data_IF_130928051976
#
_entry.id   IF_130928051976
#
_cell.length_a   1.000
_cell.length_b   1.000
_cell.length_c   1.000
_cell.angle_alpha   90.00
_cell.angle_beta   90.00
_cell.angle_gamma   90.00
#
_symmetry.space_group_name_H-M   'P 1'
#
loop_
_entity.id
_entity.type
_entity.pdbx_description
1 polymer ?
#
# COMPACT_ATOMS: atom_id res chain seq x y z
N UNK A 1 29.38 5.23 -6.02
CA UNK A 1 29.30 4.19 -5.48
C UNK A 1 30.28 3.95 -4.80
N UNK A 2 29.81 3.20 -3.55
CA UNK A 2 30.91 2.63 -2.57
C UNK A 2 32.14 1.98 -3.46
N UNK A 3 33.17 2.01 -2.89
CA UNK A 3 34.51 0.56 -3.38
C UNK A 3 34.33 -0.71 -3.00
N UNK A 4 33.99 -0.84 -2.00
CA UNK A 4 33.41 -1.84 -0.93
C UNK A 4 31.99 -2.22 -0.33
N UNK A 5 31.06 -2.16 -1.13
CA UNK A 5 29.75 -2.05 -0.35
C UNK A 5 29.32 -3.10 0.84
N UNK A 6 30.25 -4.04 1.28
CA UNK A 6 30.46 -5.22 1.95
C UNK A 6 31.06 -4.43 3.30
N UNK A 7 31.99 -3.28 3.55
CA UNK A 7 31.95 -2.84 4.25
C UNK A 7 31.38 -1.65 5.18
N UNK A 8 29.77 -1.36 4.16
CA UNK A 8 28.94 -0.92 4.96
C UNK A 8 28.16 -1.39 5.98
N UNK A 9 28.07 -0.65 6.96
CA UNK A 9 27.58 -0.90 8.23
C UNK A 9 25.83 -0.42 8.75
N UNK A 10 24.86 -1.06 8.61
CA UNK A 10 23.75 -0.48 9.18
C UNK A 10 23.97 -0.01 10.52
N UNK A 11 24.30 0.77 11.20
CA UNK A 11 23.97 0.70 12.70
C UNK A 11 22.80 1.32 13.53
N UNK A 12 22.00 1.64 12.97
CA UNK A 12 20.50 1.79 13.25
C UNK A 12 19.66 1.64 12.32
N UNK A 13 18.66 1.33 12.40
CA UNK A 13 17.04 1.25 11.26
C UNK A 13 15.71 1.83 12.38
N UNK A 14 15.39 2.38 11.93
CA UNK A 14 13.99 3.08 12.59
C UNK A 14 12.77 3.17 11.88
N UNK A 15 11.60 3.19 12.62
CA UNK A 15 10.70 4.00 11.61
C UNK A 15 10.92 5.35 11.50
N UNK A 16 10.14 6.48 11.03
CA UNK A 16 10.18 8.03 10.58
C UNK A 16 8.88 8.56 10.31
N UNK A 17 8.93 8.51 9.06
CA UNK A 17 7.23 8.88 8.96
C UNK A 17 5.99 7.99 9.29
N UNK A 18 5.04 8.26 9.59
CA UNK A 18 3.93 8.04 9.65
C UNK A 18 2.68 8.42 9.21
N UNK A 19 2.47 7.95 8.29
CA UNK A 19 1.21 8.30 7.42
C UNK A 19 -0.53 7.76 8.09
N UNK A 20 -1.13 8.31 7.89
CA UNK A 20 -2.61 8.22 7.43
C UNK A 20 -3.62 8.29 6.80
N UNK A 21 -4.26 7.23 5.79
CA UNK A 21 -4.77 7.94 4.72
C UNK A 21 -6.45 8.26 5.25
N UNK A 22 -7.24 9.18 4.94
CA UNK A 22 -8.36 10.12 5.38
C UNK A 22 -9.60 9.67 4.49
N UNK A 23 -8.56 9.68 3.02
CA UNK A 23 -9.74 9.61 2.07
C UNK A 23 -8.86 8.69 1.33
N UNK A 24 -9.51 7.64 1.12
CA UNK A 24 -8.92 6.39 0.38
C UNK A 24 -8.86 6.31 -1.37
N UNK A 25 -10.26 7.00 -1.97
CA UNK A 25 -10.82 7.51 -2.89
C UNK A 25 -9.16 8.54 -3.64
N UNK A 26 -9.13 9.95 -2.91
CA UNK A 26 -8.33 10.36 -3.15
C UNK A 26 -7.02 10.19 -2.92
N UNK A 27 -6.86 9.61 -2.35
CA UNK A 27 -5.45 9.17 -2.04
C UNK A 27 -4.92 7.73 -2.98
N UNK A 28 -5.46 7.12 -3.43
CA UNK A 28 -5.17 5.74 -3.98
C UNK A 28 -5.59 6.39 -5.62
N UNK A 29 -6.06 7.47 -6.03
CA UNK A 29 -6.44 7.82 -7.51
C UNK A 29 -5.10 8.84 -7.53
N UNK A 30 -4.84 9.99 -6.36
CA UNK A 30 -3.53 10.60 -6.78
C UNK A 30 -2.57 9.96 -6.57
N UNK A 31 -2.23 8.96 -6.55
CA UNK A 31 -0.75 7.96 -6.71
C UNK A 31 -0.52 7.43 -8.32
N UNK A 32 0.38 7.97 -8.22
CA UNK A 32 1.03 6.51 -9.63
C UNK A 32 1.34 5.85 -9.45
N UNK A 33 1.46 4.26 -10.32
CA UNK A 33 1.54 2.96 -10.14
C UNK A 33 2.29 2.68 -10.99
N UNK A 34 3.25 2.21 -10.87
CA UNK A 34 4.88 1.77 -11.91
C UNK A 34 3.91 0.41 -12.68
N UNK A 35 3.55 -0.09 -11.81
CA UNK A 35 2.89 -1.26 -12.58
C UNK A 35 1.33 -1.38 -12.67
N UNK A 36 0.91 -1.28 -14.07
CA UNK A 36 -0.58 -1.73 -14.12
C UNK A 36 -1.23 -2.84 -13.83
N UNK A 37 -2.80 -2.50 -13.13
CA UNK A 37 -2.97 -3.97 -12.70
C UNK A 37 -4.45 -3.58 -11.66
N UNK A 38 -5.22 -4.40 -11.99
CA UNK A 38 -6.44 -4.79 -10.85
C UNK A 38 -6.46 -5.05 -9.72
N UNK A 39 -6.95 -4.72 -8.83
CA UNK A 39 -7.44 -5.16 -7.39
C UNK A 39 -8.57 -4.85 -6.75
N UNK A 40 -9.02 -5.47 -5.94
CA UNK A 40 -10.38 -5.36 -5.35
C UNK A 40 -10.37 -5.79 -3.98
N UNK A 41 -10.54 -4.63 -2.90
CA UNK A 41 -10.28 -5.25 -1.46
C UNK A 41 -11.41 -4.94 -0.65
N UNK A 42 -11.31 -4.96 0.39
CA UNK A 42 -12.94 -4.64 1.58
C UNK A 42 -11.57 -4.28 2.70
N UNK A 43 -11.97 -2.39 3.35
CA UNK A 43 -11.82 -2.30 4.49
C UNK A 43 -13.40 -2.50 4.91
N UNK A 44 -13.18 -3.27 6.57
CA UNK A 44 -14.22 -3.69 7.65
C UNK A 44 -14.38 -2.47 8.56
N UNK A 45 -13.20 -1.63 8.85
CA UNK A 45 -13.37 -0.87 9.84
C UNK A 45 -12.59 0.53 10.31
N UNK A 46 -12.89 1.81 10.22
CA UNK A 46 -12.66 2.60 10.07
C UNK A 46 -13.62 3.81 10.77
N UNK A 47 -13.51 3.61 12.09
CA UNK A 47 -14.07 4.73 13.08
C UNK A 47 -13.94 6.16 13.44
N UNK A 48 -12.29 6.61 12.51
CA UNK A 48 -12.23 7.99 12.05
C UNK A 48 -12.63 8.33 11.02
N UNK A 49 -12.67 7.51 9.72
CA UNK A 49 -13.06 8.11 8.66
C UNK A 49 -13.95 7.15 8.07
N UNK A 50 -15.83 6.98 8.35
CA UNK A 50 -16.20 6.21 8.14
C UNK A 50 -16.69 5.82 6.60
N UNK A 51 -16.70 6.52 6.00
CA UNK A 51 -16.35 6.85 4.44
C UNK A 51 -15.56 5.46 3.79
N UNK A 52 -14.44 5.76 4.60
CA UNK A 52 -13.72 4.52 3.76
C UNK A 52 -13.93 3.10 3.83
N UNK A 53 -14.77 2.78 4.65
CA UNK A 53 -15.55 1.17 4.88
C UNK A 53 -16.06 1.15 3.53
N UNK A 54 -15.90 -0.61 3.22
CA UNK A 54 -16.22 -0.84 2.32
C UNK A 54 -15.47 -1.81 1.06
N UNK A 55 -16.17 -2.16 0.14
CA UNK A 55 -15.06 -2.46 -1.19
C UNK A 55 -15.09 -1.98 -2.07
N UNK A 56 -13.72 -2.20 -2.73
CA UNK A 56 -13.32 -0.99 -3.31
C UNK A 56 -12.40 -1.65 -4.43
N UNK A 57 -12.80 -1.21 -5.59
CA UNK A 57 -11.91 -1.96 -7.14
C UNK A 57 -11.06 -0.93 -7.54
N UNK A 58 -9.67 -1.11 -7.08
CA UNK A 58 -8.51 0.07 -7.69
C UNK A 58 -7.99 -0.36 -9.30
N UNK A 59 -7.78 0.54 -10.55
CA UNK A 59 -7.78 -0.02 -11.42
C UNK A 59 -6.69 1.04 -11.79
N UNK A 60 -5.26 0.66 -12.15
CA UNK A 60 -4.60 1.85 -12.61
C UNK A 60 -3.98 0.81 -13.84
N UNK A 61 -3.38 2.02 -14.84
CA UNK A 61 -3.01 2.02 -16.25
C UNK A 61 -1.55 2.40 -15.79
N UNK A 62 -0.80 2.93 -15.05
CA UNK A 62 0.50 3.08 -15.06
C UNK A 62 0.21 5.11 -14.14
N UNK A 63 0.57 5.73 -15.39
CA UNK A 63 0.64 7.38 -14.47
C UNK A 63 -0.69 7.39 -13.83
N UNK A 64 -2.09 6.77 -14.07
CA UNK A 64 -3.42 6.86 -13.45
C UNK A 64 -4.07 6.05 -12.92
N UNK A 65 -4.64 6.50 -12.03
CA UNK A 65 -5.68 5.37 -11.41
C UNK A 65 -7.11 5.28 -11.21
N UNK A 66 -7.82 4.86 -10.76
CA UNK A 66 -9.13 5.15 -10.60
C UNK A 66 -9.70 3.91 -9.45
N UNK A 67 -10.48 4.56 -8.24
CA UNK A 67 -10.76 4.17 -7.45
C UNK A 67 -12.40 3.78 -7.29
N UNK A 68 -12.88 2.54 -7.35
CA UNK A 68 -14.79 2.78 -7.32
C UNK A 68 -15.45 1.82 -6.88
N UNK A 69 -16.00 2.28 -5.98
CA UNK A 69 -17.16 1.25 -4.86
C UNK A 69 -17.79 0.32 -6.10
N UNK A 70 -17.63 -0.99 -5.24
CA UNK A 70 -17.97 -2.24 -5.71
C UNK A 70 -19.42 -2.63 -4.73
N UNK A 71 -20.28 -3.90 -5.65
CA UNK A 71 -20.83 -4.42 -4.85
C UNK A 71 -19.96 -6.26 -5.47
N UNK A 72 -20.13 -7.25 -4.28
CA UNK A 72 -19.42 -8.43 -4.48
C UNK A 72 -17.59 -8.88 -4.15
N UNK A 73 -17.15 -9.65 -5.07
CA UNK A 73 -16.15 -10.57 -3.99
C UNK A 73 -14.93 -9.63 -3.72
N UNK A 74 -14.26 -9.41 -2.84
CA UNK A 74 -12.53 -8.55 -2.94
C UNK A 74 -11.67 -9.95 -3.13
N UNK A 75 -10.50 -9.14 -3.62
CA UNK A 75 -9.19 -10.17 -3.53
C UNK A 75 -8.52 -10.41 -2.25
N UNK A 76 -8.68 -9.28 -1.35
CA UNK A 76 -8.42 -9.10 -0.12
C UNK A 76 -8.92 -8.83 0.80
N UNK A 77 -8.68 -8.17 2.02
CA UNK A 77 -9.13 -7.31 3.45
C UNK A 77 -8.12 -6.98 3.98
N UNK A 78 -8.19 -5.52 3.67
CA UNK A 78 -7.13 -4.80 4.21
C UNK A 78 -7.32 -3.83 5.55
N UNK A 79 -6.87 -3.27 6.33
CA UNK A 79 -6.85 -2.19 7.26
C UNK A 79 -6.42 -1.17 7.01
N UNK A 80 -6.86 0.61 7.18
CA UNK A 80 -6.53 1.73 6.83
C UNK A 80 -4.87 1.48 7.72
N UNK A 81 -4.74 1.21 8.44
CA UNK A 81 -3.32 1.69 9.01
C UNK A 81 -2.16 0.68 7.81
N UNK A 82 -2.46 -0.55 7.65
CA UNK A 82 -1.72 -1.32 6.60
C UNK A 82 -2.06 -0.49 4.98
N UNK A 83 -3.14 0.12 4.75
CA UNK A 83 -3.03 0.51 3.47
C UNK A 83 -2.20 1.68 3.21
N UNK A 84 -2.05 2.32 4.39
CA UNK A 84 -1.12 3.83 4.58
C UNK A 84 0.01 3.46 4.75
N UNK A 85 0.66 2.38 5.62
CA UNK A 85 1.83 1.70 5.19
C UNK A 85 2.44 1.45 4.05
N UNK A 86 1.59 0.92 3.15
CA UNK A 86 1.63 0.23 1.64
C UNK A 86 1.65 1.74 0.98
N UNK A 87 1.27 3.02 1.20
CA UNK A 87 0.97 4.10 0.32
C UNK A 87 2.27 4.51 -0.44
N UNK A 88 3.27 4.71 0.31
CA UNK A 88 4.41 5.17 -0.51
C UNK A 88 5.31 4.51 -1.15
N UNK A 89 5.22 2.79 -0.68
CA UNK A 89 5.52 1.89 -1.66
C UNK A 89 7.13 1.20 -1.24
N UNK A 90 7.26 1.67 0.37
CA UNK A 90 8.21 1.14 1.04
C UNK A 90 7.99 -0.11 1.91
N UNK A 91 6.67 -0.48 2.32
CA UNK A 91 6.60 -1.33 3.09
C UNK A 91 5.74 -3.24 2.33
N UNK A 92 6.52 -3.80 3.14
CA UNK A 92 6.15 -5.26 2.23
C UNK A 92 5.07 -5.63 2.45
N UNK A 93 3.72 -5.88 1.58
CA UNK A 93 2.80 -6.56 1.26
C UNK A 93 2.58 -8.22 2.25
N UNK A 94 3.06 -8.36 2.07
CA UNK A 94 3.82 -10.02 2.74
C UNK A 94 3.85 -9.70 3.95
N UNK A 95 4.57 -8.83 4.29
CA UNK A 95 4.60 -8.99 6.25
C UNK A 95 3.72 -8.23 6.32
N UNK A 96 2.91 -7.58 6.07
CA UNK A 96 1.19 -7.43 7.00
C UNK A 96 0.98 -8.41 6.75
N UNK A 97 0.62 -9.23 5.43
CA UNK A 97 -0.39 -10.38 5.60
C UNK A 97 -0.10 -11.19 6.58
N UNK A 98 1.13 -11.57 6.79
CA UNK A 98 1.84 -12.34 7.94
C UNK A 98 1.16 -12.02 9.54
N UNK A 99 1.39 -10.62 9.71
CA UNK A 99 1.12 -9.99 10.73
C UNK A 99 -0.43 -9.47 10.94
N UNK A 100 -1.33 -10.42 10.03
CA UNK A 100 -2.91 -9.92 9.94
C UNK A 100 -3.29 -8.99 9.84
N UNK A 101 -2.81 -7.96 9.14
CA UNK A 101 -3.31 -6.99 8.47
C UNK A 101 -3.81 -6.72 7.36
N UNK A 102 -3.32 -7.72 6.72
CA UNK A 102 -4.11 -7.96 4.94
C UNK A 102 -4.23 -9.18 4.89
N UNK A 103 -5.44 -9.78 5.11
CA UNK A 103 -5.97 -11.41 4.47
C UNK A 103 -6.55 -11.35 2.77
N UNK A 104 -5.76 -11.99 2.44
CA UNK A 104 -5.98 -12.89 0.83
C UNK A 104 -7.08 -13.54 0.93
N UNK A 105 -8.24 -13.06 0.07
CA UNK A 105 -9.10 -14.31 -0.22
C UNK A 105 -9.16 -14.87 -1.72
N UNK A 106 -8.44 -14.18 -2.35
CA UNK A 106 -7.54 -15.00 -3.68
C UNK A 106 -6.06 -15.00 -3.96
N UNK A 107 -5.98 -16.25 -4.57
CA UNK A 107 -4.40 -16.37 -4.41
C UNK A 107 -3.31 -15.86 -4.31
N UNK A 108 -3.27 -15.14 -5.91
CA UNK A 108 -2.00 -13.70 -5.77
C UNK A 108 -2.60 -12.42 -5.41
N UNK A 109 -3.28 -12.38 -4.33
CA UNK A 109 -3.73 -11.06 -3.88
C UNK A 109 -2.65 -10.37 -3.59
N UNK A 110 -2.40 -10.56 -2.75
CA UNK A 110 -1.00 -9.80 -1.98
C UNK A 110 0.68 -10.03 -2.79
N UNK A 111 0.41 -10.67 -3.87
CA UNK A 111 1.51 -10.71 -4.67
C UNK A 111 1.15 -9.56 -5.88
N UNK A 112 -0.24 -9.49 -6.10
CA UNK A 112 -0.68 -8.27 -6.97
C UNK A 112 -0.02 -6.82 -6.42
N UNK A 113 -0.74 -7.05 -4.82
CA UNK A 113 -0.85 -5.55 -4.21
C UNK A 113 0.66 -5.58 -4.30
N UNK A 114 1.26 -5.81 -4.31
CA UNK A 114 2.81 -5.90 -4.03
C UNK A 114 3.47 -5.55 -5.08
N UNK A 115 3.61 -5.60 -6.19
CA UNK A 115 3.74 -5.28 -7.53
C UNK A 115 2.79 -3.99 -7.70
N UNK A 116 1.65 -3.69 -7.60
CA UNK A 116 1.46 -2.09 -7.20
C UNK A 116 1.84 -1.01 -6.95
N UNK A 117 1.63 -1.56 -5.86
CA UNK A 117 2.24 -0.29 -4.63
C UNK A 117 3.76 -0.30 -4.69
N UNK A 118 4.87 -1.23 -5.15
CA UNK A 118 6.13 -1.00 -5.59
C UNK A 118 6.29 0.46 -5.57
N UNK A 119 7.75 1.06 -5.45
CA UNK A 119 7.84 2.27 -6.27
C UNK A 119 9.46 1.60 -6.16
N UNK A 120 10.22 2.72 -7.21
CA UNK A 120 11.57 2.80 -7.34
C UNK A 120 12.27 3.99 -7.78
N UNK A 121 12.64 4.57 -6.86
CA UNK A 121 13.18 4.41 -5.79
C UNK A 121 12.26 4.32 -4.56
N UNK A 122 12.78 3.15 -3.47
CA UNK A 122 12.00 3.06 -2.32
C UNK A 122 11.55 4.91 -1.81
N UNK A 123 10.94 4.86 -1.10
CA UNK A 123 10.70 6.15 -0.63
C UNK A 123 11.65 6.60 0.54
N UNK A 124 12.11 7.58 1.12
CA UNK A 124 12.56 8.27 1.88
C UNK A 124 12.42 9.40 2.38
N UNK A 125 12.78 10.04 3.28
CA UNK A 125 12.12 11.29 4.20
C UNK A 125 13.26 12.37 4.20
N UNK A 126 12.89 12.97 3.53
CA UNK A 126 14.04 14.38 3.23
C UNK A 126 14.00 15.25 4.36
N UNK A 127 13.34 15.36 5.34
CA UNK A 127 13.79 16.03 6.63
C UNK A 127 12.16 15.93 7.37
N UNK A 128 12.62 15.93 8.37
CA UNK A 128 11.52 15.55 9.70
C UNK A 128 10.67 17.17 10.51
N UNK A 129 9.36 16.66 10.57
CA UNK A 129 8.83 17.62 11.43
C UNK A 129 8.06 17.10 12.39
#
# INVERSE_FOLDING_TARGET
>A
MLANPRALRITRQSDNLWARILDVQKALEGRAYEVPGEITFTIEDDRMCPANVGTWRLAADGPAAQLSRITGPADLVIDIPALSSLYLGGMSARDLAQAGHLKPLTGDAVGKLARMFRTDPEPHNSFGF
#
